data_IF_706183205006
#
_entry.id   IF_706183205006
#
_cell.length_a   1.000
_cell.length_b   1.000
_cell.length_c   1.000
_cell.angle_alpha   90.00
_cell.angle_beta   90.00
_cell.angle_gamma   90.00
#
_symmetry.space_group_name_H-M   'P 1'
#
loop_
_entity.id
_entity.type
_entity.pdbx_description
1 polymer ?
#
# COMPACT_ATOMS: atom_id res chain seq x y z
N UNK A 1 -19.81 32.17 -1.95
CA UNK A 1 -18.44 31.69 -2.33
C UNK A 1 -17.53 31.95 -1.70
N UNK A 2 -16.43 32.39 -1.22
CA UNK A 2 -15.35 32.74 -0.20
C UNK A 2 -16.21 32.57 1.33
N UNK A 3 -17.07 33.07 1.86
CA UNK A 3 -17.76 32.47 2.90
C UNK A 3 -18.77 31.13 2.90
N UNK A 4 -19.43 30.50 1.91
CA UNK A 4 -19.64 29.29 1.61
C UNK A 4 -18.74 28.11 1.94
N UNK A 5 -17.55 28.60 1.24
CA UNK A 5 -15.81 27.93 0.87
C UNK A 5 -15.63 27.47 2.36
N UNK A 6 -15.53 28.87 3.27
CA UNK A 6 -15.21 28.58 4.54
C UNK A 6 -16.17 27.92 5.59
N UNK A 7 -17.41 27.88 5.13
CA UNK A 7 -18.39 27.10 5.95
C UNK A 7 -18.21 25.53 5.79
N UNK A 8 -18.53 25.03 4.56
CA UNK A 8 -18.07 23.77 3.92
C UNK A 8 -16.42 23.10 4.50
N UNK A 9 -15.39 23.99 4.50
CA UNK A 9 -14.41 23.71 5.18
C UNK A 9 -13.87 23.46 6.77
N UNK A 10 -15.10 24.13 7.30
CA UNK A 10 -15.17 24.01 8.35
C UNK A 10 -16.03 22.57 8.95
N UNK A 11 -16.70 22.54 7.97
CA UNK A 11 -17.11 20.96 8.39
C UNK A 11 -16.24 20.24 8.74
N UNK A 12 -15.96 19.66 10.04
CA UNK A 12 -15.30 19.00 10.55
C UNK A 12 -14.47 17.42 9.50
N UNK A 13 -16.11 17.20 9.19
CA UNK A 13 -16.08 15.76 8.88
C UNK A 13 -15.98 15.73 7.55
N UNK A 14 -15.48 16.65 6.52
CA UNK A 14 -14.84 17.14 5.36
C UNK A 14 -13.52 17.40 5.63
N UNK A 15 -12.79 17.79 6.35
CA UNK A 15 -11.26 18.05 7.08
C UNK A 15 -10.64 16.73 7.07
N UNK A 16 -11.71 16.06 8.51
CA UNK A 16 -10.99 15.08 8.60
C UNK A 16 -10.87 13.94 7.24
N UNK A 17 -11.67 13.28 6.61
CA UNK A 17 -11.50 13.09 5.53
C UNK A 17 -10.45 14.02 4.68
N UNK A 18 -10.39 14.62 4.47
CA UNK A 18 -9.49 15.42 3.36
C UNK A 18 -7.85 15.00 4.07
N UNK A 19 -7.73 15.39 5.20
CA UNK A 19 -6.03 14.64 6.12
C UNK A 19 -6.00 13.07 6.07
N UNK A 20 -7.20 12.34 6.08
CA UNK A 20 -6.71 10.70 6.17
C UNK A 20 -6.76 10.63 4.41
N UNK A 21 -7.38 10.89 3.80
CA UNK A 21 -6.92 10.51 2.58
C UNK A 21 -5.54 11.46 2.10
N UNK A 22 -5.07 12.50 2.32
CA UNK A 22 -3.69 13.15 1.93
C UNK A 22 -2.86 12.10 2.73
N UNK A 23 -2.97 12.10 4.05
CA UNK A 23 -1.95 10.92 4.56
C UNK A 23 -1.66 9.47 4.27
N UNK A 24 -3.07 9.00 3.94
CA UNK A 24 -3.52 7.67 3.15
C UNK A 24 -2.74 7.49 1.62
N UNK A 25 -2.86 8.35 1.16
CA UNK A 25 -2.47 8.33 -0.09
C UNK A 25 -0.96 8.54 -0.22
N UNK A 26 0.03 9.47 0.60
CA UNK A 26 1.38 9.53 1.55
C UNK A 26 1.96 8.18 1.98
N UNK A 27 1.43 7.58 2.45
CA UNK A 27 1.46 6.54 3.28
C UNK A 27 1.86 5.35 2.47
N UNK A 28 0.88 5.37 1.18
CA UNK A 28 0.61 4.10 0.73
C UNK A 28 2.08 4.27 -0.45
N UNK A 29 2.82 5.38 -0.76
CA UNK A 29 3.63 5.49 -1.75
C UNK A 29 5.23 5.62 -0.85
N UNK A 30 5.39 5.50 0.67
CA UNK A 30 5.93 5.14 1.30
C UNK A 30 6.15 3.48 1.47
N UNK A 31 4.95 3.04 1.25
CA UNK A 31 5.31 1.77 1.53
C UNK A 31 5.33 0.61 -0.05
N UNK A 32 5.16 1.72 -0.88
CA UNK A 32 4.88 0.48 -2.05
C UNK A 32 6.89 0.50 -2.59
N UNK A 33 7.49 2.07 -2.00
CA UNK A 33 9.02 2.28 -1.90
C UNK A 33 9.58 1.33 -1.45
N UNK A 34 9.63 1.20 -0.31
CA UNK A 34 10.03 0.00 1.07
C UNK A 34 9.89 -1.26 -0.12
N UNK A 35 9.02 -1.54 -0.53
CA UNK A 35 8.98 -3.33 -1.15
C UNK A 35 9.55 -2.98 -2.92
N UNK A 36 8.86 -1.93 -3.71
CA UNK A 36 9.31 -1.87 -4.87
C UNK A 36 10.96 -2.11 -4.95
N UNK A 37 11.42 -0.80 -4.50
CA UNK A 37 12.93 -0.39 -3.73
C UNK A 37 14.06 -1.09 -2.99
N UNK A 38 13.70 -1.98 -1.83
CA UNK A 38 14.09 -2.74 -1.13
C UNK A 38 13.71 -4.17 -0.79
N UNK A 39 12.39 -4.32 -0.62
CA UNK A 39 12.46 -6.01 -0.88
C UNK A 39 12.26 -6.36 -1.97
N UNK A 40 11.57 -6.11 -3.06
CA UNK A 40 11.99 -6.90 -3.94
C UNK A 40 12.88 -7.30 -4.86
N UNK A 41 14.24 -6.22 -4.79
CA UNK A 41 15.26 -6.53 -5.40
C UNK A 41 16.16 -7.23 -4.57
N UNK A 42 15.97 -7.87 -2.88
CA UNK A 42 16.18 -8.69 -2.18
C UNK A 42 15.62 -9.90 -2.91
N UNK A 43 14.49 -9.77 -2.42
CA UNK A 43 13.51 -11.01 -3.05
C UNK A 43 14.06 -11.78 -4.33
N UNK A 44 14.33 -10.64 -5.31
CA UNK A 44 14.91 -11.03 -6.80
C UNK A 44 16.60 -11.75 -6.50
N UNK A 45 17.16 -11.31 -5.91
CA UNK A 45 18.45 -11.38 -5.02
C UNK A 45 18.47 -13.29 -4.66
N UNK A 46 17.17 -13.44 -4.04
CA UNK A 46 17.20 -14.63 -3.20
C UNK A 46 15.91 -16.01 -4.03
N UNK A 47 15.58 -15.57 -5.06
CA UNK A 47 14.75 -16.29 -6.10
C UNK A 47 16.10 -16.37 -7.43
N UNK A 48 17.42 -15.80 -7.42
CA UNK A 48 17.78 -15.74 -8.85
C UNK A 48 17.75 -15.35 -9.94
N UNK A 49 17.08 -14.14 -9.85
CA UNK A 49 16.90 -13.17 -10.73
C UNK A 49 15.86 -13.48 -11.69
N UNK A 50 14.90 -14.09 -11.51
CA UNK A 50 13.61 -14.83 -11.92
C UNK A 50 12.47 -13.62 -11.91
N UNK A 51 12.63 -13.16 -12.94
CA UNK A 51 11.59 -12.05 -13.43
C UNK A 51 10.12 -12.83 -13.93
N UNK A 52 9.13 -12.70 -13.25
CA UNK A 52 7.87 -13.60 -13.49
C UNK A 52 7.07 -12.46 -14.56
N UNK A 53 7.57 -11.20 -14.83
CA UNK A 53 7.05 -10.55 -16.29
C UNK A 53 7.39 -10.94 -17.49
N UNK A 54 8.33 -11.93 -17.68
CA UNK A 54 8.83 -12.52 -18.76
C UNK A 54 7.99 -13.42 -19.19
N UNK A 55 6.82 -14.13 -18.76
CA UNK A 55 6.10 -14.79 -18.60
C UNK A 55 5.31 -14.68 -19.49
N UNK A 56 5.07 -15.03 -21.21
CA UNK A 56 3.73 -14.81 -21.70
C UNK A 56 3.97 -15.85 -22.69
N UNK A 57 2.45 -15.70 -23.09
CA UNK A 57 1.79 -16.58 -24.00
C UNK A 57 1.20 -16.35 -25.33
N UNK A 58 2.15 -16.02 -26.41
CA UNK A 58 1.77 -15.29 -27.63
C UNK A 58 0.77 -16.45 -28.70
N UNK A 59 -0.71 -16.03 -28.64
CA UNK A 59 -1.93 -16.71 -29.37
C UNK A 59 -2.11 -16.04 -30.60
N UNK A 60 -1.49 -16.54 -31.98
CA UNK A 60 -1.58 -15.59 -32.68
C UNK A 60 -0.63 -14.48 -33.16
N UNK A 61 -1.35 -13.29 -32.97
CA UNK A 61 -0.79 -11.65 -32.91
C UNK A 61 -1.27 -11.21 -31.72
N UNK A 62 -1.84 -11.58 -30.32
CA UNK A 62 -1.95 -11.12 -29.20
C UNK A 62 -1.02 -12.09 -28.61
N UNK A 63 -0.33 -10.93 -27.57
CA UNK A 63 0.98 -11.35 -26.72
C UNK A 63 0.05 -11.08 -25.02
N UNK A 64 -0.18 -12.23 -24.39
CA UNK A 64 -0.78 -12.54 -23.33
C UNK A 64 0.36 -12.05 -22.33
N UNK A 65 0.25 -11.62 -21.31
CA UNK A 65 1.60 -11.49 -20.59
C UNK A 65 1.35 -11.29 -19.32
N UNK A 66 1.06 -12.62 -19.18
CA UNK A 66 0.29 -13.44 -17.77
C UNK A 66 1.14 -13.18 -16.58
N UNK A 67 2.58 -13.28 -16.86
CA UNK A 67 3.77 -12.87 -15.89
C UNK A 67 3.87 -11.55 -14.72
N UNK A 68 3.00 -10.97 -15.84
CA UNK A 68 3.08 -9.41 -15.37
C UNK A 68 2.09 -9.74 -14.06
N UNK A 69 0.71 -10.27 -14.38
CA UNK A 69 -0.78 -9.70 -13.51
C UNK A 69 0.06 -10.95 -12.60
N UNK A 70 1.06 -12.13 -12.56
CA UNK A 70 1.11 -13.17 -11.54
C UNK A 70 2.07 -12.02 -10.48
N UNK A 71 3.15 -10.97 -11.03
CA UNK A 71 4.01 -10.03 -10.59
C UNK A 71 3.82 -9.16 -9.43
N UNK A 72 2.38 -8.64 -9.93
CA UNK A 72 1.41 -7.99 -9.43
C UNK A 72 0.91 -8.57 -8.15
N UNK A 73 0.54 -9.83 -8.31
CA UNK A 73 -0.23 -10.18 -7.17
C UNK A 73 0.80 -10.48 -5.93
N UNK A 74 1.80 -11.27 -6.08
CA UNK A 74 2.89 -11.64 -5.78
C UNK A 74 3.45 -10.09 -4.86
N UNK A 75 3.40 -9.24 -5.42
CA UNK A 75 4.00 -7.41 -4.98
C UNK A 75 2.76 -7.52 -4.06
N UNK A 76 1.41 -7.56 -4.11
CA UNK A 76 0.80 -6.98 -3.35
C UNK A 76 0.59 -8.25 -2.16
N UNK A 77 0.68 -9.17 -1.94
CA UNK A 77 0.75 -9.98 -0.88
C UNK A 77 2.10 -9.71 -0.38
N UNK A 78 3.53 -9.15 -0.87
CA UNK A 78 4.60 -8.80 0.17
C UNK A 78 4.12 -7.50 0.69
N UNK A 79 3.26 -6.36 -0.07
CA UNK A 79 2.70 -5.23 0.60
C UNK A 79 2.02 -5.36 1.57
N UNK A 80 1.00 -6.05 1.97
CA UNK A 80 0.12 -6.61 2.58
C UNK A 80 0.96 -7.26 4.07
N UNK A 81 1.69 -8.08 3.46
CA UNK A 81 2.58 -8.51 4.71
C UNK A 81 3.25 -7.36 5.24
N UNK A 82 4.31 -6.29 4.70
CA UNK A 82 5.16 -5.66 4.99
C UNK A 82 4.44 -4.71 5.71
N UNK A 83 3.32 -4.47 5.90
CA UNK A 83 2.46 -3.40 6.57
C UNK A 83 1.50 -4.20 7.61
N UNK A 84 1.19 -5.41 7.60
CA UNK A 84 0.82 -6.09 8.87
C UNK A 84 2.23 -6.12 9.58
N UNK A 85 3.16 -6.50 8.76
CA UNK A 85 4.28 -6.00 10.15
C UNK A 85 4.57 -4.63 11.14
N UNK A 86 4.56 -3.76 9.77
CA UNK A 86 4.07 -2.05 10.50
C UNK A 86 3.28 -2.07 11.34
N UNK A 87 2.70 -2.42 10.81
CA UNK A 87 0.86 -2.20 12.19
C UNK A 87 1.50 -2.93 13.54
N UNK A 88 1.40 -4.10 13.09
CA UNK A 88 2.05 -5.52 14.17
C UNK A 88 3.47 -4.56 15.27
N UNK A 89 4.41 -4.05 14.62
CA UNK A 89 5.60 -3.11 15.06
C UNK A 89 5.16 -2.31 16.16
N UNK A 90 4.12 -0.75 15.49
CA UNK A 90 3.46 -0.16 16.34
C UNK A 90 2.21 -0.17 17.70
N UNK A 91 1.61 -1.51 16.72
CA UNK A 91 1.02 -1.80 18.01
C UNK A 91 2.24 -2.64 19.12
N UNK A 92 2.70 -3.20 19.50
CA UNK A 92 3.78 -3.34 20.08
C UNK A 92 4.69 -2.55 20.65
N UNK A 93 5.10 -1.06 19.80
CA UNK A 93 6.06 -0.33 20.23
C UNK A 93 5.07 0.71 21.17
N UNK A 94 3.56 0.14 21.64
CA UNK A 94 2.64 1.47 22.10
C UNK A 94 2.55 2.57 21.97
N UNK A 95 2.82 2.66 20.33
CA UNK A 95 2.56 3.92 19.80
C UNK A 95 0.67 4.04 19.18
N UNK A 96 0.45 3.05 19.16
CA UNK A 96 -0.87 3.06 19.51
C UNK A 96 -1.43 2.87 20.74
N UNK A 97 -1.74 3.61 21.06
CA UNK A 97 -2.77 4.36 22.71
C UNK A 97 -3.61 3.07 22.54
N UNK A 98 -3.90 2.50 23.53
CA UNK A 98 -4.91 1.88 24.30
C UNK A 98 -6.29 2.35 23.74
N UNK A 99 -7.39 1.34 23.32
CA UNK A 99 -8.76 1.71 22.97
C UNK A 99 -9.27 0.34 22.60
N UNK A 100 -8.32 -0.88 23.67
CA UNK A 100 -8.84 -2.21 23.52
C UNK A 100 -9.14 -1.53 25.24
N UNK A 101 -10.13 -0.63 25.94
CA UNK A 101 -11.01 -0.69 26.64
C UNK A 101 -12.17 0.63 26.44
N UNK A 102 -12.45 0.23 25.94
CA UNK A 102 -14.12 0.83 26.41
C UNK A 102 -15.29 -0.47 26.24
N UNK A 103 -15.25 -1.14 27.27
CA UNK A 103 -16.09 -2.31 27.19
C UNK A 103 -17.74 -1.64 27.85
N UNK A 104 -18.18 -1.22 27.12
CA UNK A 104 -19.94 -1.35 27.85
C UNK A 104 -21.09 -1.30 26.62
#
# INVERSE_FOLDING_TARGET
MLKEFKAFITQGNVLDLAIGIIIGGAFGKIVTSLVDDIIMPIVGMLMGGQDFSKLAITVGSANVKYGNFIQVVVQFLIVAYVIFILVKAANRAGLTEKKADEKA
#
